data_IF_496213626975
#
_entry.id   IF_496213626975
#
_cell.length_a   1.000
_cell.length_b   1.000
_cell.length_c   1.000
_cell.angle_alpha   90.00
_cell.angle_beta   90.00
_cell.angle_gamma   90.00
#
_symmetry.space_group_name_H-M   'P 1'
#
loop_
_entity.id
_entity.type
_entity.pdbx_description
1 polymer ?
#
# COMPACT_ATOMS: atom_id res chain seq x y z
N UNK A 1 -24.89 -3.80 -13.49
CA UNK A 1 -24.75 -2.75 -12.87
C UNK A 1 -24.52 -2.64 -11.39
N UNK A 2 -25.08 -3.14 -10.49
CA UNK A 2 -25.06 -3.53 -8.88
C UNK A 2 -23.62 -3.88 -8.20
N UNK A 3 -23.65 -4.78 -8.88
CA UNK A 3 -22.01 -5.10 -8.36
C UNK A 3 -21.06 -4.33 -8.38
N UNK A 4 -20.94 -3.48 -9.97
CA UNK A 4 -20.17 -2.89 -10.09
C UNK A 4 -20.02 -1.37 -9.05
N UNK A 5 -21.18 -0.82 -9.07
CA UNK A 5 -21.28 -0.16 -8.02
C UNK A 5 -20.69 -0.13 -6.61
N UNK A 6 -20.67 -1.44 -5.99
CA UNK A 6 -20.42 -1.83 -4.80
C UNK A 6 -19.18 -2.29 -5.14
N UNK A 7 -19.07 -2.22 -6.04
CA UNK A 7 -17.18 -2.68 -6.24
C UNK A 7 -16.35 -0.92 -6.37
N UNK A 8 -17.02 -0.19 -6.73
CA UNK A 8 -16.41 1.19 -6.95
C UNK A 8 -16.74 2.04 -5.20
N UNK A 9 -17.85 1.69 -4.92
CA UNK A 9 -17.90 1.98 -3.54
C UNK A 9 -16.08 1.67 -2.54
N UNK A 10 -16.35 0.10 -2.54
CA UNK A 10 -15.10 0.05 -1.58
C UNK A 10 -14.04 0.45 -2.44
N UNK A 11 -13.75 1.13 -3.39
CA UNK A 11 -12.81 1.80 -4.15
C UNK A 11 -12.64 3.30 -3.34
N UNK A 12 -13.59 4.01 -3.29
CA UNK A 12 -13.91 5.38 -2.86
C UNK A 12 -13.11 5.38 -1.67
N UNK A 13 -13.82 4.21 -0.60
CA UNK A 13 -14.03 3.66 0.99
C UNK A 13 -12.23 4.03 1.16
N UNK A 14 -11.18 3.49 -0.01
CA UNK A 14 -9.99 3.06 0.20
C UNK A 14 -9.74 1.20 0.64
N UNK A 15 -11.02 0.59 0.65
CA UNK A 15 -10.81 -0.59 1.02
C UNK A 15 -10.23 -1.69 -0.44
N UNK A 16 -10.18 -1.16 -1.45
CA UNK A 16 -9.62 -1.39 -2.72
C UNK A 16 -8.55 -0.56 -3.05
N UNK A 17 -6.98 -0.85 -3.18
CA UNK A 17 -6.00 -0.15 -3.65
C UNK A 17 -6.65 -0.63 -5.28
N UNK A 18 -5.71 0.41 -5.91
CA UNK A 18 -6.01 0.08 -7.57
C UNK A 18 -5.67 -1.06 -8.32
N UNK A 19 -4.26 -1.79 -7.59
CA UNK A 19 -4.11 -3.29 -8.16
C UNK A 19 -5.21 -4.37 -7.99
N UNK A 20 -5.45 -4.02 -6.63
CA UNK A 20 -6.80 -5.24 -5.82
C UNK A 20 -7.57 -4.68 -6.51
N UNK A 21 -8.07 -4.01 -6.96
CA UNK A 21 -9.62 -3.16 -7.77
C UNK A 21 -9.69 -4.05 -9.73
N UNK A 22 -8.32 -3.77 -10.00
CA UNK A 22 -8.61 -4.25 -11.28
C UNK A 22 -8.65 -5.67 -11.17
N UNK A 23 -8.00 -6.87 -10.20
CA UNK A 23 -8.09 -8.43 -10.08
C UNK A 23 -9.50 -8.28 -9.49
N UNK A 24 -10.37 -7.98 -8.94
CA UNK A 24 -11.19 -8.20 -8.39
C UNK A 24 -12.17 -7.94 -9.70
N UNK A 25 -12.12 -6.49 -10.01
CA UNK A 25 -12.83 -6.77 -11.45
C UNK A 25 -13.17 -8.11 -12.53
N UNK A 26 -11.61 -8.30 -12.59
CA UNK A 26 -11.68 -9.60 -13.41
C UNK A 26 -11.99 -10.63 -13.40
N UNK A 27 -11.98 -10.80 -11.71
CA UNK A 27 -12.94 -11.90 -11.33
C UNK A 27 -14.33 -11.85 -11.28
N UNK A 28 -14.67 -10.86 -11.00
CA UNK A 28 -16.17 -10.32 -11.23
C UNK A 28 -16.75 -10.95 -12.34
N UNK A 29 -15.81 -10.13 -13.50
CA UNK A 29 -16.24 -10.67 -14.81
C UNK A 29 -16.11 -12.37 -15.46
N UNK A 30 -15.49 -12.74 -14.93
CA UNK A 30 -15.39 -14.19 -15.10
C UNK A 30 -16.63 -15.27 -14.25
N UNK A 31 -16.76 -14.61 -13.03
CA UNK A 31 -17.44 -15.35 -12.05
C UNK A 31 -18.87 -15.00 -11.81
N UNK A 32 -18.76 -14.14 -12.41
CA UNK A 32 -20.21 -13.39 -12.00
C UNK A 32 -20.73 -12.87 -10.32
N UNK A 33 -19.09 -13.23 -9.74
CA UNK A 33 -19.52 -13.31 -8.07
C UNK A 33 -19.32 -11.46 -7.57
N UNK A 34 -19.60 -11.42 -6.34
CA UNK A 34 -19.95 -9.88 -5.84
C UNK A 34 -18.26 -9.43 -5.50
N UNK A 35 -18.10 -8.36 -5.55
CA UNK A 35 -16.57 -7.63 -5.14
C UNK A 35 -16.13 -8.27 -3.64
N UNK A 36 -17.17 -7.49 -2.85
CA UNK A 36 -17.01 -8.21 -1.40
C UNK A 36 -16.69 -9.63 -0.67
N UNK A 37 -17.44 -10.60 -1.66
CA UNK A 37 -16.88 -11.71 -1.23
C UNK A 37 -15.15 -11.99 -2.12
N UNK A 38 -15.29 -11.53 -3.09
CA UNK A 38 -13.89 -11.80 -3.71
C UNK A 38 -12.60 -11.28 -2.43
N UNK A 39 -12.68 -10.28 -2.04
CA UNK A 39 -12.15 -9.19 -1.26
C UNK A 39 -12.37 -9.91 -0.29
N UNK A 40 -12.86 -10.69 0.33
CA UNK A 40 -12.76 -11.51 1.89
C UNK A 40 -12.18 -12.39 1.63
N UNK A 41 -12.73 -13.01 1.22
CA UNK A 41 -12.27 -14.78 0.35
C UNK A 41 -10.07 -14.45 0.29
N UNK A 42 -9.90 -13.64 -0.76
CA UNK A 42 -8.94 -13.40 -1.09
C UNK A 42 -7.80 -12.27 -0.24
N UNK A 43 -7.94 -12.09 0.85
CA UNK A 43 -7.54 -10.84 1.76
C UNK A 43 -6.99 -9.89 0.93
N UNK A 44 -8.08 -9.03 0.56
CA UNK A 44 -7.19 -8.12 -0.64
C UNK A 44 -7.73 -6.80 -0.32
N UNK A 45 -7.54 -6.92 1.36
CA UNK A 45 -8.31 -5.57 1.83
C UNK A 45 -7.31 -4.53 1.84
N UNK A 46 -6.88 -3.14 1.65
CA UNK A 46 -6.20 -2.31 2.18
C UNK A 46 -5.73 -2.12 3.44
N UNK A 47 -4.23 -2.88 3.85
CA UNK A 47 -3.79 -2.70 5.24
C UNK A 47 -3.80 -0.67 5.65
N UNK A 48 -4.25 -0.13 5.78
CA UNK A 48 -4.83 1.41 6.65
C UNK A 48 -4.10 1.19 8.82
N UNK A 49 -4.32 0.23 8.92
CA UNK A 49 -3.20 0.26 9.99
C UNK A 49 -1.89 0.96 9.92
N UNK A 50 -1.82 1.61 10.80
CA UNK A 50 -0.72 2.01 10.82
C UNK A 50 0.56 1.35 11.57
N UNK A 51 -0.01 0.57 12.90
CA UNK A 51 1.09 -0.11 13.49
C UNK A 51 1.48 -1.47 12.64
N UNK A 52 0.78 -1.92 11.66
CA UNK A 52 0.94 -3.10 10.70
C UNK A 52 2.54 -2.36 9.88
N UNK A 53 1.66 -1.49 8.82
CA UNK A 53 2.88 -0.51 8.01
C UNK A 53 3.72 -0.41 8.58
N UNK A 54 3.71 0.42 10.00
CA UNK A 54 4.98 0.79 10.75
C UNK A 54 5.87 -0.45 11.02
N UNK A 55 5.80 -1.67 10.97
CA UNK A 55 6.51 -3.02 10.81
C UNK A 55 7.02 -2.88 9.81
N UNK A 56 6.46 -2.84 8.43
CA UNK A 56 6.88 -3.17 7.52
C UNK A 56 7.79 -2.61 7.00
N UNK A 57 7.78 -1.09 7.20
CA UNK A 57 8.53 0.15 7.36
C UNK A 57 9.81 0.03 7.65
N UNK A 58 10.11 -0.72 9.01
CA UNK A 58 10.98 -1.19 9.75
C UNK A 58 11.83 -2.04 9.09
N UNK A 59 11.06 -3.49 8.71
CA UNK A 59 11.41 -4.06 8.16
C UNK A 59 12.49 -3.68 6.97
N UNK A 60 11.75 -3.19 5.75
CA UNK A 60 12.17 -2.54 4.61
C UNK A 60 13.30 -1.64 4.59
N UNK A 61 13.06 -0.91 5.81
CA UNK A 61 14.39 -0.06 6.37
C UNK A 61 15.91 -0.51 6.32
N UNK A 62 15.67 -1.54 7.36
CA UNK A 62 16.67 -2.65 8.04
C UNK A 62 17.13 -3.49 6.52
N UNK A 63 16.42 -4.02 5.71
CA UNK A 63 16.89 -4.24 4.52
C UNK A 63 17.56 -2.98 2.99
N UNK A 64 16.93 -2.27 3.31
CA UNK A 64 17.47 -1.35 2.17
C UNK A 64 18.10 -0.28 2.84
N UNK A 65 19.21 -0.57 3.53
CA UNK A 65 19.89 0.70 4.62
C UNK A 65 20.79 1.63 3.37
N UNK A 66 21.07 1.11 2.32
CA UNK A 66 21.85 2.30 1.37
C UNK A 66 20.63 3.22 0.89
N UNK A 67 19.49 2.77 0.56
CA UNK A 67 17.94 3.98 0.29
C UNK A 67 18.04 4.66 1.39
N UNK A 68 17.65 3.86 2.34
CA UNK A 68 17.95 5.22 3.92
C UNK A 68 18.57 6.54 3.89
N UNK A 69 19.60 5.81 3.60
CA UNK A 69 20.83 6.48 3.66
C UNK A 69 20.83 7.90 2.31
N UNK A 70 20.37 7.44 1.11
CA UNK A 70 20.39 8.31 -0.07
C UNK A 70 19.74 9.29 0.32
N UNK A 71 17.98 8.63 0.84
CA UNK A 71 17.10 9.13 1.04
C UNK A 71 17.27 10.51 2.37
N UNK A 72 18.63 10.18 3.23
CA UNK A 72 18.59 11.03 4.18
C UNK A 72 19.59 11.74 3.54
N UNK A 73 20.47 11.55 2.82
CA UNK A 73 21.21 12.70 1.40
C UNK A 73 20.51 13.55 0.57
N UNK A 74 19.33 13.84 0.72
CA UNK A 74 18.40 14.41 -0.09
C UNK A 74 17.92 13.44 -1.55
N UNK A 75 18.23 12.42 -1.70
CA UNK A 75 17.29 11.52 -2.97
C UNK A 75 16.38 11.62 -3.35
N UNK A 76 15.38 12.11 -3.12
CA UNK A 76 14.02 11.75 -3.25
C UNK A 76 13.59 10.71 -3.77
N UNK A 77 14.29 10.19 -5.12
CA UNK A 77 14.26 9.16 -5.47
C UNK A 77 14.08 7.94 -4.98
N UNK A 78 15.19 7.72 -3.69
CA UNK A 78 14.94 6.84 -2.72
C UNK A 78 14.04 6.45 -1.54
N UNK A 79 12.80 8.01 -1.58
CA UNK A 79 11.77 7.46 -0.93
C UNK A 79 10.74 6.90 -1.98
N UNK A 80 10.98 7.11 -2.98
CA UNK A 80 9.70 6.18 -4.13
C UNK A 80 10.37 4.96 -4.02
N UNK A 81 11.58 4.62 -3.91
CA UNK A 81 11.92 2.81 -4.26
C UNK A 81 11.17 2.65 -2.76
N UNK A 82 11.65 3.42 -1.57
CA UNK A 82 11.36 2.14 -0.02
C UNK A 82 9.88 2.33 -0.24
N UNK A 83 8.99 3.40 -0.65
CA UNK A 83 7.06 3.09 -1.04
C UNK A 83 7.03 1.74 -2.11
N UNK A 84 7.54 1.51 -2.77
CA UNK A 84 7.34 0.71 -3.92
C UNK A 84 8.04 -0.72 -2.85
N UNK A 85 9.29 -0.75 -2.39
CA UNK A 85 9.12 -1.90 -1.18
C UNK A 85 8.53 -2.02 -0.23
N UNK A 86 7.56 -1.54 0.33
CA UNK A 86 6.75 -1.59 0.97
C UNK A 86 5.62 -1.99 0.55
N UNK A 87 4.66 -1.74 -0.66
CA UNK A 87 4.18 -1.87 -1.49
C UNK A 87 4.29 -3.18 -2.02
N UNK A 88 5.76 -3.59 -2.09
CA UNK A 88 5.83 -5.41 -2.15
C UNK A 88 5.65 -6.15 -1.73
N UNK A 89 5.98 -5.70 -0.28
CA UNK A 89 6.32 -6.58 1.17
C UNK A 89 4.64 -6.98 1.66
N UNK A 90 3.85 -6.00 1.35
CA UNK A 90 2.37 -6.12 1.50
C UNK A 90 1.60 -6.56 0.94
N UNK A 91 2.23 -7.16 -0.62
CA UNK A 91 1.77 -7.31 -1.77
C UNK A 91 0.76 -6.66 -2.59
N UNK A 92 1.04 -5.09 -2.03
CA UNK A 92 0.45 -4.31 -2.86
C UNK A 92 -1.10 -3.53 -1.84
N UNK A 93 -1.28 -4.47 -0.50
CA UNK A 93 -2.30 -4.09 -0.14
C UNK A 93 -1.69 -2.84 1.28
N UNK A 94 -0.50 -2.23 1.34
CA UNK A 94 -0.73 -1.35 2.18
C UNK A 94 -1.20 0.01 1.82
N UNK A 95 -1.34 0.83 2.42
CA UNK A 95 -2.12 2.28 2.36
C UNK A 95 -0.70 3.16 1.35
N UNK A 96 -0.31 3.35 0.31
CA UNK A 96 1.12 3.99 -0.11
C UNK A 96 1.04 5.49 0.45
N UNK A 97 0.00 6.52 0.53
CA UNK A 97 0.18 7.69 1.58
C UNK A 97 0.63 7.40 2.67
N UNK A 98 -0.03 6.43 3.82
CA UNK A 98 0.48 6.08 5.14
C UNK A 98 1.63 5.71 5.11
N UNK A 99 2.39 4.72 4.01
CA UNK A 99 3.62 4.49 4.17
C UNK A 99 5.03 5.19 3.43
N UNK A 100 4.74 5.94 2.69
CA UNK A 100 5.22 7.74 2.71
C UNK A 100 5.37 8.37 3.45
N UNK A 101 4.33 8.56 4.44
CA UNK A 101 4.00 9.25 6.45
C UNK A 101 5.19 8.57 7.08
N UNK A 102 5.09 7.09 6.99
CA UNK A 102 5.67 6.60 8.33
C UNK A 102 7.30 6.85 7.92
N UNK A 103 7.53 6.45 6.58
CA UNK A 103 8.72 6.59 6.18
C UNK A 103 9.48 8.53 6.06
N UNK A 104 8.88 9.11 5.84
CA UNK A 104 9.10 10.53 5.99
C UNK A 104 9.74 11.01 7.75
N UNK A 105 8.24 10.53 8.60
CA UNK A 105 8.35 10.55 9.85
C UNK A 105 9.68 9.76 10.88
N UNK A 106 10.07 8.25 10.12
CA UNK A 106 11.27 7.77 10.16
C UNK A 106 12.63 8.35 9.75
N UNK A 107 12.42 8.74 8.73
CA UNK A 107 13.84 9.05 8.33
C UNK A 107 14.25 10.98 7.67
N UNK A 108 12.72 11.28 7.90
CA UNK A 108 12.99 12.89 8.01
C UNK A 108 12.98 13.83 8.76
N UNK A 109 12.31 13.11 9.83
CA UNK A 109 13.01 13.33 11.47
C UNK A 109 14.30 13.74 11.66
N UNK A 110 15.42 13.90 10.87
CA UNK A 110 16.86 14.06 11.06
C UNK A 110 16.84 15.57 10.46
N UNK A 111 15.96 16.10 9.85
CA UNK A 111 16.30 17.10 8.86
C UNK A 111 15.42 18.36 9.85
N UNK A 112 16.16 18.02 10.34
CA UNK A 112 15.96 19.91 11.73
C UNK A 112 17.25 20.70 11.44
N UNK A 113 17.07 21.79 10.29
CA UNK A 113 17.84 22.69 9.92
C UNK A 113 17.01 23.68 8.99
#
# INVERSE_FOLDING_TARGET
PKHLLEMLTLVEQGTLGGPAAKAVFEEMFHSGRKAQDIVAEQGLSQISDSSEIDKIVEEIMVNNSQAVSDFAAGKEQALTFLVGQVMKASKGRANPNLAKEILLAKVGGKRNV
#
